data_IF_491027270067
#
_entry.id   IF_491027270067
#
_cell.length_a   1.000
_cell.length_b   1.000
_cell.length_c   1.000
_cell.angle_alpha   90.00
_cell.angle_beta   90.00
_cell.angle_gamma   90.00
#
_symmetry.space_group_name_H-M   'P 1'
#
loop_
_entity.id
_entity.type
_entity.pdbx_description
1 polymer ?
#
# COMPACT_ATOMS: atom_id res chain seq x y z
N UNK A 1 16.66 11.88 2.31
CA UNK A 1 17.54 13.42 2.54
C UNK A 1 18.05 13.65 1.39
N UNK A 2 18.85 13.07 0.50
CA UNK A 2 19.66 13.23 -0.77
C UNK A 2 18.58 13.70 -1.83
N UNK A 3 17.41 12.83 -1.86
CA UNK A 3 16.45 12.70 -2.82
C UNK A 3 15.47 13.93 -3.12
N UNK A 4 15.41 14.97 -1.68
CA UNK A 4 14.81 15.93 -1.91
C UNK A 4 15.02 17.18 -2.55
N UNK A 5 16.60 16.99 -2.71
CA UNK A 5 17.30 17.97 -3.69
C UNK A 5 17.17 17.53 -4.98
N UNK A 6 17.44 16.69 -5.65
CA UNK A 6 16.92 16.71 -6.72
C UNK A 6 15.48 16.52 -7.09
N UNK A 7 14.26 16.41 -6.32
CA UNK A 7 12.86 16.67 -6.79
C UNK A 7 12.81 18.05 -6.64
N UNK A 8 13.69 19.29 -5.69
CA UNK A 8 13.58 20.37 -5.58
C UNK A 8 14.16 21.17 -7.47
N UNK A 9 15.05 20.41 -7.59
CA UNK A 9 15.58 20.65 -8.65
C UNK A 9 14.68 20.43 -10.28
N UNK A 10 13.98 19.61 -9.66
CA UNK A 10 13.00 19.09 -10.76
C UNK A 10 11.91 20.08 -10.60
N UNK A 11 11.81 20.47 -9.71
CA UNK A 11 10.69 21.27 -9.49
C UNK A 11 10.31 22.91 -9.81
N UNK A 12 11.81 23.50 -9.43
CA UNK A 12 12.57 24.59 -9.91
C UNK A 12 13.09 24.92 -11.15
N UNK A 13 12.14 24.44 -11.99
CA UNK A 13 12.07 24.95 -13.66
C UNK A 13 12.99 26.17 -13.85
N UNK A 14 12.36 27.31 -12.85
CA UNK A 14 12.58 28.50 -12.98
C UNK A 14 14.02 29.02 -12.96
N UNK A 15 14.60 28.10 -11.80
CA UNK A 15 15.82 28.32 -10.99
C UNK A 15 15.73 29.45 -10.33
N UNK A 16 14.43 30.22 -9.55
CA UNK A 16 13.84 30.93 -8.89
C UNK A 16 14.58 31.24 -7.30
N UNK A 17 14.56 30.19 -7.10
CA UNK A 17 15.17 29.32 -5.41
C UNK A 17 13.52 29.63 -4.37
N UNK A 18 12.49 29.87 -4.91
CA UNK A 18 11.54 29.69 -4.25
C UNK A 18 10.18 29.00 -5.20
N UNK A 19 9.61 28.25 -4.56
CA UNK A 19 8.46 27.16 -5.27
C UNK A 19 6.87 27.66 -5.45
N UNK A 20 6.28 28.20 -6.76
CA UNK A 20 5.06 28.09 -6.55
C UNK A 20 4.27 27.38 -6.56
N UNK A 21 2.74 27.18 -5.63
CA UNK A 21 1.70 26.66 -5.69
C UNK A 21 1.91 25.45 -6.98
N UNK A 22 1.61 26.17 -8.41
CA UNK A 22 1.29 25.46 -9.79
C UNK A 22 2.73 24.28 -9.29
N UNK A 23 4.02 25.11 -9.39
CA UNK A 23 4.71 24.10 -9.57
C UNK A 23 4.62 23.11 -8.93
N UNK A 24 4.70 22.45 -7.37
CA UNK A 24 4.40 22.10 -6.56
C UNK A 24 3.17 21.00 -6.88
N UNK A 25 2.28 21.60 -7.05
CA UNK A 25 0.95 20.54 -7.48
C UNK A 25 1.37 19.64 -8.87
N UNK A 26 2.38 20.18 -10.12
CA UNK A 26 2.83 19.34 -11.01
C UNK A 26 3.88 18.08 -10.45
N UNK A 27 4.79 18.80 -9.79
CA UNK A 27 5.82 17.92 -8.91
C UNK A 27 5.26 16.65 -7.73
N UNK A 28 4.64 17.01 -6.93
CA UNK A 28 3.12 16.30 -6.20
C UNK A 28 3.14 15.13 -6.87
N UNK A 29 2.27 15.63 -8.02
CA UNK A 29 1.47 14.53 -9.20
C UNK A 29 2.67 13.30 -9.62
N UNK A 30 3.60 13.71 -10.07
CA UNK A 30 4.97 13.08 -10.05
C UNK A 30 5.56 12.26 -9.22
N UNK A 31 5.28 12.94 -7.98
CA UNK A 31 6.03 12.01 -6.11
C UNK A 31 4.70 11.28 -5.89
N UNK A 32 3.48 10.82 -6.08
CA UNK A 32 2.46 10.38 -5.86
C UNK A 32 2.50 9.27 -6.66
N UNK A 33 2.89 9.29 -7.84
CA UNK A 33 3.16 8.49 -9.07
C UNK A 33 4.55 7.20 -8.71
N UNK A 34 5.39 8.15 -8.29
CA UNK A 34 6.46 7.52 -7.55
C UNK A 34 6.71 6.85 -6.55
N UNK A 35 5.81 7.38 -5.41
CA UNK A 35 5.96 6.80 -3.97
C UNK A 35 4.50 6.89 -3.51
N UNK A 36 4.11 5.16 -4.08
CA UNK A 36 2.63 5.09 -3.51
C UNK A 36 2.13 4.55 -2.23
N UNK A 37 2.74 4.82 -1.04
CA UNK A 37 2.57 4.85 0.08
C UNK A 37 2.78 6.35 1.10
N UNK A 38 3.01 7.66 -0.06
CA UNK A 38 2.66 8.42 0.54
C UNK A 38 1.15 8.83 0.52
N UNK A 39 0.23 7.71 -0.64
CA UNK A 39 -1.08 7.87 -0.54
C UNK A 39 -1.90 6.89 0.85
N UNK A 40 -0.99 6.23 1.18
CA UNK A 40 -1.41 5.73 1.93
C UNK A 40 -1.17 6.54 3.73
N UNK A 41 -0.17 7.02 3.91
CA UNK A 41 -0.11 8.11 4.37
C UNK A 41 -1.03 9.53 4.47
N UNK A 42 -1.52 9.36 3.79
CA UNK A 42 -2.59 10.57 3.13
C UNK A 42 -3.87 10.20 3.79
N UNK A 43 -4.06 8.79 3.72
CA UNK A 43 -5.55 8.27 3.93
C UNK A 43 -5.35 8.24 5.29
N UNK A 44 -4.49 8.00 6.06
CA UNK A 44 -4.53 7.91 7.93
C UNK A 44 -4.76 9.03 8.10
N UNK A 45 -4.20 9.85 7.65
CA UNK A 45 -4.37 11.42 8.22
C UNK A 45 -5.54 11.81 7.29
N UNK A 46 -6.84 11.79 6.78
CA UNK A 46 -7.91 12.15 6.42
C UNK A 46 -7.59 13.16 5.44
N UNK A 47 -6.12 13.80 5.02
CA UNK A 47 -5.36 14.57 4.61
C UNK A 47 -6.65 14.44 2.73
N UNK A 48 -6.70 15.78 2.31
CA UNK A 48 -7.42 15.20 1.16
C UNK A 48 -6.01 15.16 -0.16
N UNK A 49 -4.94 15.83 0.46
CA UNK A 49 -3.74 15.78 -0.62
C UNK A 49 -2.53 16.48 0.46
N UNK A 50 -1.37 16.70 0.09
CA UNK A 50 -0.08 17.50 0.18
C UNK A 50 -0.63 18.37 0.38
N UNK A 51 -1.51 19.18 -0.49
CA UNK A 51 -1.86 20.59 0.16
C UNK A 51 -2.16 20.96 1.32
N UNK A 52 -3.22 19.85 2.09
CA UNK A 52 -3.62 20.68 3.20
C UNK A 52 -2.29 20.22 4.88
N UNK A 53 -1.62 19.98 3.86
CA UNK A 53 -0.28 20.09 4.85
C UNK A 53 0.74 21.48 4.58
N UNK A 54 0.13 22.22 3.68
CA UNK A 54 0.73 23.55 3.02
C UNK A 54 -0.69 24.02 3.25
N UNK A 55 -1.49 24.06 3.64
CA UNK A 55 -2.61 25.09 4.05
C UNK A 55 -2.44 25.45 5.42
N UNK A 56 -1.80 25.06 6.13
CA UNK A 56 -1.62 26.13 7.22
C UNK A 56 -0.33 26.95 7.33
N UNK A 57 0.02 27.75 6.09
CA UNK A 57 1.18 28.22 6.09
C UNK A 57 0.80 29.25 4.62
N UNK A 58 -0.03 30.57 5.02
CA UNK A 58 -0.36 31.63 4.06
C UNK A 58 0.21 31.92 2.47
N UNK A 59 1.80 31.20 2.36
CA UNK A 59 2.99 31.96 1.76
C UNK A 59 2.54 31.08 0.74
N UNK A 60 2.22 32.12 -0.83
CA UNK A 60 2.44 31.58 -2.41
C UNK A 60 3.42 31.10 -2.42
N UNK A 61 4.16 31.55 -1.88
CA UNK A 61 5.77 30.59 -2.31
C UNK A 61 6.82 30.02 -1.21
N UNK A 62 7.29 29.16 -1.11
CA UNK A 62 7.42 27.98 -0.10
C UNK A 62 9.66 28.21 -0.35
N UNK A 63 10.27 28.40 0.27
CA UNK A 63 11.66 28.29 0.51
C UNK A 63 12.10 27.31 0.66
N UNK A 64 12.69 26.49 0.37
CA UNK A 64 13.58 25.14 -0.54
C UNK A 64 14.02 24.63 1.27
N UNK A 65 14.32 25.10 2.12
CA UNK A 65 14.47 24.71 3.20
C UNK A 65 12.95 24.16 3.87
N UNK A 66 12.33 25.32 3.89
CA UNK A 66 10.57 24.55 4.29
C UNK A 66 10.14 23.27 3.70
N UNK A 67 10.01 23.33 2.68
CA UNK A 67 9.67 22.35 1.36
C UNK A 67 10.30 20.93 2.20
N UNK A 68 11.85 21.52 1.90
CA UNK A 68 12.74 20.56 2.89
C UNK A 68 12.24 19.50 4.22
N UNK A 69 11.75 20.59 5.05
CA UNK A 69 11.43 20.20 6.55
C UNK A 69 9.88 19.39 5.80
N UNK A 70 9.42 20.01 5.54
CA UNK A 70 7.08 19.51 5.60
C UNK A 70 8.01 18.03 4.68
N UNK A 71 8.93 17.66 3.68
CA UNK A 71 9.16 16.36 3.12
C UNK A 71 9.80 15.39 4.11
N UNK A 72 10.39 15.68 4.45
CA UNK A 72 11.34 15.11 6.53
C UNK A 72 10.30 14.41 6.76
N UNK A 73 8.75 15.89 7.49
CA UNK A 73 7.48 14.93 8.13
C UNK A 73 7.55 14.01 7.89
N UNK A 74 7.07 14.28 6.87
CA UNK A 74 6.23 12.99 5.98
C UNK A 74 6.49 12.03 5.60
N UNK A 75 7.93 11.56 5.68
CA UNK A 75 8.99 11.04 5.24
C UNK A 75 9.46 9.96 6.73
N UNK A 76 9.35 11.03 7.52
CA UNK A 76 9.59 9.99 9.16
C UNK A 76 7.95 9.40 9.62
N UNK A 77 6.91 10.06 8.86
CA UNK A 77 5.70 9.48 9.47
C UNK A 77 5.35 8.26 8.24
N UNK A 78 5.74 8.12 7.13
CA UNK A 78 5.51 6.69 6.06
C UNK A 78 5.39 5.97 6.48
N UNK A 79 4.96 5.18 6.86
CA UNK A 79 4.98 3.53 7.47
C UNK A 79 5.33 2.45 6.57
N UNK A 80 5.95 1.99 6.57
CA UNK A 80 6.39 0.74 5.72
C UNK A 80 5.34 0.06 5.38
N UNK A 81 4.61 -0.85 4.39
CA UNK A 81 3.47 -1.75 4.42
C UNK A 81 3.43 -2.92 5.40
N UNK A 82 2.61 -2.77 6.43
CA UNK A 82 2.47 -3.75 7.23
C UNK A 82 2.63 -5.23 6.77
N UNK A 83 3.52 -6.13 7.70
CA UNK A 83 3.90 -7.61 7.54
C UNK A 83 2.93 -8.35 7.68
N UNK A 84 1.89 -8.23 6.40
CA UNK A 84 0.81 -9.17 6.41
C UNK A 84 1.09 -10.49 5.56
N UNK A 85 2.20 -11.44 6.02
CA UNK A 85 1.95 -12.14 4.71
C UNK A 85 1.29 -12.80 4.02
N UNK A 86 -0.03 -13.03 3.67
CA UNK A 86 -0.95 -13.20 2.93
C UNK A 86 -1.22 -12.17 2.13
N UNK A 87 -1.08 -11.08 2.55
CA UNK A 87 -1.94 -9.90 1.87
C UNK A 87 -0.76 -9.02 0.80
N UNK A 88 0.31 -8.74 1.43
CA UNK A 88 1.16 -7.90 1.46
C UNK A 88 1.98 -8.94 0.22
N UNK A 89 2.67 -10.12 1.18
CA UNK A 89 3.76 -10.77 0.40
C UNK A 89 3.19 -11.40 -1.32
N UNK A 90 2.28 -11.94 -0.61
CA UNK A 90 1.82 -12.21 -2.15
C UNK A 90 0.97 -11.53 -3.05
N UNK A 91 0.75 -10.14 -3.23
CA UNK A 91 0.74 -9.06 -3.79
C UNK A 91 1.99 -8.33 -4.62
N UNK A 92 2.98 -8.42 -4.13
CA UNK A 92 4.23 -8.21 -4.21
C UNK A 92 4.82 -9.36 -4.64
N UNK A 93 4.44 -10.73 -4.69
CA UNK A 93 5.14 -11.74 -5.26
C UNK A 93 4.84 -11.93 -6.82
N UNK A 94 3.11 -11.41 -6.83
CA UNK A 94 2.40 -11.42 -8.27
C UNK A 94 2.84 -10.45 -9.15
N UNK A 95 3.26 -9.33 -8.52
CA UNK A 95 3.62 -7.71 -8.89
C UNK A 95 5.17 -8.31 -9.56
N UNK A 96 5.75 -8.68 -8.63
CA UNK A 96 7.48 -8.90 -8.91
C UNK A 96 7.70 -10.09 -10.43
N UNK A 97 6.68 -11.32 -9.95
CA UNK A 97 6.42 -11.94 -11.45
C UNK A 97 6.13 -11.50 -12.82
N UNK A 98 5.24 -10.76 -12.50
CA UNK A 98 4.36 -9.90 -13.71
C UNK A 98 5.69 -8.82 -14.36
N UNK A 99 6.54 -7.88 -13.49
CA UNK A 99 7.74 -7.61 -14.33
C UNK A 99 8.47 -8.10 -14.53
N UNK A 100 9.10 -9.47 -14.24
CA UNK A 100 9.62 -10.19 -14.87
C UNK A 100 9.32 -10.65 -16.04
N UNK A 101 8.38 -11.08 -16.30
CA UNK A 101 7.83 -11.53 -17.24
C UNK A 101 7.48 -10.83 -18.70
N UNK A 102 7.35 -9.32 -18.31
CA UNK A 102 7.44 -8.11 -19.16
C UNK A 102 8.60 -7.21 -19.15
N UNK A 103 9.66 -7.98 -18.60
CA UNK A 103 10.96 -7.45 -18.43
C UNK A 103 11.41 -6.63 -20.14
N UNK A 104 11.47 -7.64 -20.97
CA UNK A 104 11.75 -7.00 -22.56
C UNK A 104 10.97 -6.65 -23.13
N UNK A 105 9.73 -6.19 -22.74
CA UNK A 105 8.71 -5.22 -23.58
C UNK A 105 9.19 -4.03 -22.70
N UNK A 106 9.68 -4.21 -21.43
CA UNK A 106 9.66 -3.08 -21.00
C UNK A 106 11.17 -1.96 -20.68
N UNK A 107 11.58 -2.80 -21.46
CA UNK A 107 12.69 -1.93 -21.88
C UNK A 107 12.63 -1.43 -23.29
N UNK A 108 12.32 -2.04 -24.04
CA UNK A 108 11.63 -0.92 -25.61
C UNK A 108 11.00 -0.18 -25.19
N UNK A 109 9.26 0.05 -24.04
CA UNK A 109 8.53 0.77 -23.86
C UNK A 109 8.42 0.90 -22.62
N UNK A 110 9.37 2.51 -21.80
CA UNK A 110 9.21 2.30 -20.26
C UNK A 110 7.59 2.38 -19.99
N UNK A 111 7.12 2.35 -19.34
CA UNK A 111 5.65 2.46 -18.57
C UNK A 111 5.81 3.28 -17.06
N UNK A 112 7.05 3.41 -16.53
CA UNK A 112 7.09 4.07 -15.04
C UNK A 112 7.16 5.34 -15.56
N UNK A 113 7.23 5.95 -14.04
CA UNK A 113 7.06 7.29 -13.78
C UNK A 113 8.72 8.30 -14.00
N UNK A 114 8.16 9.10 -14.20
CA UNK A 114 9.91 10.13 -14.82
C UNK A 114 11.00 9.68 -13.86
N UNK A 115 12.26 9.52 -14.09
CA UNK A 115 13.47 9.19 -13.12
C UNK A 115 13.75 10.90 -12.58
N UNK A 116 13.67 10.95 -11.18
CA UNK A 116 14.43 11.90 -11.03
C UNK A 116 15.55 12.31 -10.72
N UNK A 117 16.41 10.95 -10.78
CA UNK A 117 17.74 11.23 -11.14
C UNK A 117 17.90 10.76 -11.90
N UNK A 118 18.60 11.76 -13.39
CA UNK A 118 18.93 10.47 -14.35
C UNK A 118 17.87 11.01 -15.29
N UNK A 119 18.43 10.86 -16.75
CA UNK A 119 17.61 10.86 -17.87
C UNK A 119 16.82 9.34 -17.97
N UNK A 120 15.29 9.62 -18.32
CA UNK A 120 14.12 8.77 -19.36
C UNK A 120 13.63 8.12 -17.81
N UNK A 121 12.77 7.36 -17.79
CA UNK A 121 11.43 6.62 -17.19
C UNK A 121 12.00 5.59 -16.62
N UNK A 122 10.83 5.23 -15.49
CA UNK A 122 11.69 3.83 -14.48
C UNK A 122 10.93 2.47 -15.76
N UNK A 123 11.16 1.32 -15.31
CA UNK A 123 10.30 0.22 -16.39
C UNK A 123 9.36 -0.09 -16.07
N UNK A 124 8.78 0.08 -14.68
CA UNK A 124 7.95 -0.55 -14.54
C UNK A 124 6.93 0.58 -13.61
N UNK A 125 6.15 0.62 -12.95
CA UNK A 125 5.28 1.62 -12.46
C UNK A 125 4.98 0.52 -11.15
N UNK A 126 5.11 1.67 -10.08
CA UNK A 126 5.49 1.19 -8.81
C UNK A 126 4.62 0.48 -8.35
N UNK A 127 4.67 -0.25 -7.19
CA UNK A 127 3.51 -1.29 -6.34
C UNK A 127 2.44 -0.39 -5.80
N UNK A 128 1.35 -0.79 -6.19
CA UNK A 128 0.61 -0.32 -4.89
C UNK A 128 -0.40 -1.34 -3.95
N UNK A 129 -0.33 -1.26 -2.76
CA UNK A 129 -0.56 -2.43 -2.08
C UNK A 129 -2.41 -1.75 -2.08
N UNK A 130 -3.14 -3.28 -2.03
CA UNK A 130 -4.52 -3.16 -1.74
C UNK A 130 -5.09 -3.62 -0.28
N UNK A 131 -5.57 -2.99 0.33
CA UNK A 131 -5.77 -3.28 1.83
C UNK A 131 -7.36 -4.13 1.48
N UNK A 132 -7.38 -5.76 1.36
CA UNK A 132 -8.57 -6.93 1.62
C UNK A 132 -9.16 -6.87 2.67
N UNK A 133 -9.12 -6.26 3.79
CA UNK A 133 -9.72 -6.44 5.32
C UNK A 133 -8.88 -6.86 6.10
N UNK A 134 -8.86 -7.65 7.21
CA UNK A 134 -8.55 -8.16 8.09
C UNK A 134 -9.78 -9.22 9.02
N UNK A 135 -8.94 -10.20 9.07
CA UNK A 135 -9.92 -10.85 10.02
C UNK A 135 -9.49 -11.76 11.50
N UNK A 136 -10.05 -11.88 12.13
CA UNK A 136 -9.38 -12.24 13.82
C UNK A 136 -10.25 -13.25 14.16
N UNK A 137 -10.37 -14.50 14.49
CA UNK A 137 -10.98 -15.30 15.34
C UNK A 137 -10.66 -15.20 16.62
N UNK A 138 -12.01 -15.18 17.35
CA UNK A 138 -12.36 -13.95 18.78
C UNK A 138 -12.38 -15.59 20.27
N UNK A 139 -12.43 -16.67 19.33
CA UNK A 139 -12.96 -17.91 20.02
C UNK A 139 -14.68 -17.71 20.20
N UNK A 140 -14.83 -18.96 20.89
CA UNK A 140 -16.39 -19.11 21.55
C UNK A 140 -17.33 -19.47 19.46
N UNK A 141 -16.33 -19.79 18.74
CA UNK A 141 -17.51 -19.96 17.49
C UNK A 141 -17.43 -18.09 16.79
N UNK A 142 -16.92 -17.15 16.94
CA UNK A 142 -16.96 -15.70 15.97
C UNK A 142 -16.03 -15.49 15.84
N UNK A 143 -16.05 -14.52 14.50
CA UNK A 143 -14.48 -13.71 14.35
C UNK A 143 -15.23 -12.61 13.78
N UNK A 144 -14.43 -11.48 14.20
CA UNK A 144 -14.09 -10.19 13.58
C UNK A 144 -13.84 -10.10 12.66
N UNK A 145 -14.43 -9.23 11.66
CA UNK A 145 -14.28 -9.11 10.25
C UNK A 145 -14.18 -7.75 9.85
N UNK A 146 -13.16 -7.01 9.36
CA UNK A 146 -12.78 -5.57 8.80
C UNK A 146 -12.61 -5.87 7.29
N UNK A 147 -14.15 -5.29 6.79
CA UNK A 147 -13.87 -4.79 5.39
C UNK A 147 -13.12 -4.32 5.33
N UNK A 148 -12.85 -3.26 3.63
CA UNK A 148 -11.78 -2.22 3.48
C UNK A 148 -13.71 -0.95 3.00
N UNK A 149 -13.33 -0.01 4.09
CA UNK A 149 -15.02 0.60 3.60
C UNK A 149 -16.08 0.15 4.80
N UNK A 150 -16.24 -0.75 4.99
CA UNK A 150 -17.14 -1.10 5.84
C UNK A 150 -16.90 -1.23 7.98
N UNK A 151 -17.67 -1.23 8.49
CA UNK A 151 -17.68 -1.64 9.97
C UNK A 151 -17.20 -2.65 10.36
N UNK A 152 -16.68 -2.85 12.00
CA UNK A 152 -16.31 -4.10 12.04
C UNK A 152 -17.40 -4.99 12.22
N UNK A 153 -17.59 -5.90 11.71
CA UNK A 153 -18.59 -6.94 11.84
C UNK A 153 -18.33 -8.30 12.95
N UNK A 154 -18.88 -8.78 13.60
CA UNK A 154 -18.37 -9.71 15.08
C UNK A 154 -20.09 -10.83 15.05
N UNK A 155 -19.41 -11.43 14.55
CA UNK A 155 -20.86 -12.84 14.67
C UNK A 155 -20.20 -13.89 14.41
N UNK A 156 -21.58 -15.00 14.39
CA UNK A 156 -21.23 -16.50 13.89
C UNK A 156 -21.70 -16.34 12.27
N UNK A 157 -21.99 -14.83 11.41
CA UNK A 157 -22.13 -15.08 9.70
C UNK A 157 -20.51 -15.06 9.46
N UNK A 158 -19.91 -14.03 10.47
CA UNK A 158 -18.51 -13.28 9.51
C UNK A 158 -17.94 -14.99 9.59
N UNK A 159 -17.60 -15.52 10.85
CA UNK A 159 -17.16 -17.27 11.07
C UNK A 159 -17.44 -17.98 9.65
N UNK A 160 -18.29 -18.45 9.32
CA UNK A 160 -18.84 -18.78 8.03
C UNK A 160 -18.20 -17.82 6.41
N UNK A 161 -18.23 -16.62 6.85
CA UNK A 161 -17.21 -15.94 5.69
C UNK A 161 -16.05 -16.10 5.69
N UNK A 162 -15.34 -16.38 6.70
CA UNK A 162 -13.85 -16.55 7.24
C UNK A 162 -13.43 -18.06 6.34
N UNK A 163 -14.65 -19.07 6.98
CA UNK A 163 -14.51 -20.31 6.36
C UNK A 163 -13.62 -20.07 5.03
N UNK A 164 -15.14 -19.75 4.30
CA UNK A 164 -15.01 -19.35 2.77
C UNK A 164 -13.70 -18.67 2.28
N UNK A 165 -13.31 -17.23 2.53
CA UNK A 165 -12.13 -17.12 2.57
C UNK A 165 -11.09 -17.90 2.75
N UNK A 166 -10.77 -18.70 3.52
CA UNK A 166 -9.49 -19.21 3.95
C UNK A 166 -9.33 -20.30 2.90
N UNK A 167 -10.52 -21.08 3.05
CA UNK A 167 -10.81 -22.44 2.17
C UNK A 167 -10.46 -21.82 0.27
N UNK A 168 -11.00 -20.89 0.18
CA UNK A 168 -10.64 -20.42 -1.46
C UNK A 168 -9.10 -19.54 -1.63
N UNK A 169 -8.60 -19.32 -0.28
CA UNK A 169 -7.07 -18.45 -0.62
C UNK A 169 -6.04 -19.66 -0.83
N UNK A 170 -6.24 -21.03 -0.77
CA UNK A 170 -5.39 -21.54 -0.25
C UNK A 170 -4.92 -22.29 -1.54
N UNK A 171 -3.75 -22.89 -1.96
CA UNK A 171 -2.88 -22.71 -3.32
C UNK A 171 -3.05 -24.38 -3.77
N UNK A 172 -3.27 -25.18 -2.84
CA UNK A 172 -4.07 -26.24 -3.91
C UNK A 172 -5.51 -26.76 -3.53
N UNK A 173 -5.95 -27.93 -4.44
CA UNK A 173 -7.05 -28.30 -4.11
C UNK A 173 -7.13 -29.55 -3.16
N UNK A 174 -6.22 -30.02 -3.00
CA UNK A 174 -5.80 -31.22 -1.92
C UNK A 174 -5.50 -30.72 -0.42
N UNK A 175 -5.16 -29.08 -0.13
CA UNK A 175 -5.31 -28.67 1.08
C UNK A 175 -6.46 -28.08 1.18
N UNK A 176 -6.91 -27.44 0.14
CA UNK A 176 -8.32 -27.32 0.02
C UNK A 176 -9.21 -28.11 0.67
N UNK A 177 -9.72 -29.42 0.44
CA UNK A 177 -10.35 -30.36 0.84
C UNK A 177 -9.53 -30.91 1.85
N UNK A 178 -8.45 -31.09 2.53
CA UNK A 178 -8.34 -31.10 3.96
C UNK A 178 -9.03 -30.38 4.78
N UNK A 179 -8.70 -29.11 4.56
CA UNK A 179 -8.77 -28.04 5.81
C UNK A 179 -10.61 -28.14 6.20
N UNK A 180 -11.68 -28.42 4.79
CA UNK A 180 -12.74 -28.33 4.34
C UNK A 180 -13.37 -29.99 5.33
N UNK A 181 -12.44 -30.85 5.22
CA UNK A 181 -12.81 -32.45 5.73
C UNK A 181 -12.35 -31.89 7.27
N UNK A 182 -11.58 -31.04 7.92
CA UNK A 182 -10.89 -31.15 9.20
C UNK A 182 -11.83 -30.21 9.67
N UNK A 183 -12.43 -29.04 9.34
CA UNK A 183 -13.11 -28.12 10.19
C UNK A 183 -14.69 -28.89 10.29
N UNK A 184 -15.37 -29.97 9.52
CA UNK A 184 -16.30 -30.99 9.41
C UNK A 184 -16.07 -32.13 10.52
N UNK A 185 -14.95 -32.46 10.64
CA UNK A 185 -14.55 -33.31 11.33
C UNK A 185 -14.48 -32.85 12.98
N UNK A 186 -14.19 -31.75 13.39
CA UNK A 186 -14.16 -31.02 14.39
C UNK A 186 -15.53 -30.17 14.70
N UNK A 187 -16.52 -30.06 13.71
CA UNK A 187 -18.18 -30.06 14.21
C UNK A 187 -18.86 -31.55 14.60
N UNK A 188 -18.52 -32.91 13.67
CA UNK A 188 -19.01 -33.80 14.16
C UNK A 188 -18.43 -34.54 15.54
N UNK A 189 -17.15 -34.43 15.58
CA UNK A 189 -16.49 -34.96 16.75
C UNK A 189 -15.55 -34.47 17.64
N UNK A 190 -15.67 -33.39 17.56
CA UNK A 190 -14.85 -32.13 18.19
C UNK A 190 -13.12 -31.89 17.80
N UNK A 191 -12.59 -31.71 18.15
CA UNK A 191 -11.34 -31.28 17.97
C UNK A 191 -10.37 -32.23 19.06
N UNK A 192 -9.48 -33.04 18.17
CA UNK A 192 -8.63 -34.12 18.42
C UNK A 192 -7.75 -33.93 19.16
N UNK A 193 -7.85 -34.46 20.53
CA UNK A 193 -6.90 -33.75 21.26
C UNK A 193 -5.72 -34.88 21.90
N UNK A 194 -5.22 -35.94 21.54
CA UNK A 194 -4.48 -36.87 21.45
C UNK A 194 -2.76 -36.47 21.95
N UNK A 195 -2.48 -35.48 21.60
CA UNK A 195 -1.61 -34.88 22.63
C UNK A 195 -1.63 -33.90 23.65
N UNK A 196 -2.37 -34.07 24.39
CA UNK A 196 -2.47 -33.22 25.71
C UNK A 196 -1.74 -33.79 27.11
#
# INVERSE_FOLDING_TARGET
MEDVDSIFRVADKDNSGTLSVKNIKNVLGDIYQRYPQVELYLKTNQMKGFHDLLKDKETEELNIEEFKKALAQVDSQVKMLPATAQQVAAQEGAYLADCFNRMNTCEENPEGPLRIRGAGRHRFKPFRYRHLGQFAPLGGEQTAAQLPGDWVHVGHSTQWLWYSVYASKQFSWRTRMLVVTDWGRRFFFGRDSSSL
#
